data_IF_145241993012
#
_entry.id   IF_145241993012
#
_cell.length_a   1.000
_cell.length_b   1.000
_cell.length_c   1.000
_cell.angle_alpha   90.00
_cell.angle_beta   90.00
_cell.angle_gamma   90.00
#
_symmetry.space_group_name_H-M   'P 1'
#
loop_
_entity.id
_entity.type
_entity.pdbx_description
1 polymer ?
#
# COMPACT_ATOMS: atom_id res chain seq x y z
N UNK A 1 -26.73 45.03 53.94
CA UNK A 1 -25.45 45.31 53.64
C UNK A 1 -24.64 43.62 53.44
N UNK A 2 -24.73 42.75 52.15
CA UNK A 2 -24.97 41.56 52.32
C UNK A 2 -23.34 41.09 52.53
N UNK A 3 -22.90 40.05 53.20
CA UNK A 3 -21.76 38.99 53.38
C UNK A 3 -21.62 38.54 52.03
N UNK A 4 -20.80 38.19 51.44
CA UNK A 4 -19.72 37.67 50.44
C UNK A 4 -19.96 36.18 51.62
N UNK A 5 -20.56 34.66 50.72
CA UNK A 5 -20.11 33.73 51.26
C UNK A 5 -18.99 33.45 49.96
N UNK A 6 -17.91 32.58 50.66
CA UNK A 6 -16.47 32.35 49.80
C UNK A 6 -16.94 30.74 49.56
N UNK A 7 -17.29 30.80 48.58
CA UNK A 7 -17.54 29.43 47.74
C UNK A 7 -16.00 28.62 47.33
N UNK A 8 -15.38 27.81 48.04
CA UNK A 8 -14.20 27.13 47.76
C UNK A 8 -14.39 26.74 46.63
N UNK A 9 -13.66 26.74 45.32
CA UNK A 9 -14.26 26.06 44.11
C UNK A 9 -12.86 25.34 44.17
N UNK A 10 -13.18 24.00 44.30
CA UNK A 10 -12.23 22.88 44.29
C UNK A 10 -11.71 22.52 42.71
N UNK A 11 -10.74 22.96 42.37
CA UNK A 11 -10.11 22.07 41.01
C UNK A 11 -10.06 21.12 41.22
N UNK A 12 -10.82 20.19 40.34
CA UNK A 12 -10.61 18.88 40.07
C UNK A 12 -9.71 19.14 39.29
N UNK A 13 -8.53 19.35 39.82
CA UNK A 13 -7.13 18.52 39.21
C UNK A 13 -7.44 17.07 38.43
N UNK A 14 -7.68 16.65 37.07
CA UNK A 14 -7.62 15.90 36.20
C UNK A 14 -6.39 15.43 36.31
N UNK A 15 -5.97 13.82 37.57
CA UNK A 15 -4.35 13.78 37.21
C UNK A 15 -4.36 13.22 35.71
N UNK A 16 -3.89 13.94 35.25
CA UNK A 16 -3.02 12.78 33.62
C UNK A 16 -1.75 12.33 34.66
N UNK A 17 -2.17 10.96 34.91
CA UNK A 17 -1.51 10.15 35.00
C UNK A 17 -0.20 10.27 34.05
N UNK A 18 1.02 10.06 34.09
CA UNK A 18 2.26 9.96 33.23
C UNK A 18 2.40 8.70 32.82
N UNK A 19 2.29 8.24 31.25
CA UNK A 19 2.05 6.68 31.41
C UNK A 19 3.30 6.23 31.63
N UNK A 20 2.99 4.87 31.93
CA UNK A 20 4.24 3.83 32.56
C UNK A 20 4.88 3.40 31.33
N UNK A 21 6.64 4.08 31.14
CA UNK A 21 7.56 3.63 30.46
C UNK A 21 8.01 2.53 30.45
N UNK A 22 8.27 1.97 29.58
CA UNK A 22 8.77 0.61 28.90
C UNK A 22 9.70 0.96 28.28
N UNK A 23 11.35 0.70 29.01
CA UNK A 23 12.39 0.29 28.01
C UNK A 23 12.74 -0.92 27.53
N UNK A 24 12.71 -1.64 26.02
CA UNK A 24 12.96 -2.32 25.81
C UNK A 24 14.26 -2.68 25.71
N UNK A 25 14.59 -3.86 26.28
CA UNK A 25 16.62 -4.08 26.79
C UNK A 25 17.02 -5.01 25.01
N UNK A 26 18.02 -4.14 24.37
CA UNK A 26 19.19 -5.12 23.70
C UNK A 26 20.06 -5.88 24.02
N UNK A 27 20.22 -6.90 23.57
CA UNK A 27 21.45 -7.84 23.80
C UNK A 27 22.45 -7.82 22.17
N UNK A 28 22.40 -6.68 21.06
CA UNK A 28 22.73 -6.82 19.80
C UNK A 28 24.18 -6.31 20.47
N UNK A 29 24.52 -5.34 21.19
CA UNK A 29 25.88 -5.05 21.39
C UNK A 29 26.50 -6.38 22.23
N UNK A 30 26.44 -6.41 23.18
CA UNK A 30 26.76 -7.56 23.67
C UNK A 30 26.90 -8.64 23.79
N UNK A 31 26.52 -8.96 22.60
CA UNK A 31 26.52 -10.37 21.82
C UNK A 31 27.11 -10.19 20.31
N UNK A 32 27.31 -9.12 20.28
CA UNK A 32 28.26 -8.47 18.76
C UNK A 32 27.11 -9.00 17.81
N UNK A 33 25.94 -8.63 17.72
CA UNK A 33 24.92 -8.90 16.93
C UNK A 33 24.36 -10.12 16.40
N UNK A 34 24.66 -11.01 17.62
CA UNK A 34 24.63 -12.36 17.12
C UNK A 34 22.60 -12.96 18.24
N UNK A 35 22.76 -12.23 19.12
CA UNK A 35 21.52 -12.54 20.04
C UNK A 35 20.19 -12.52 19.29
N UNK A 36 19.24 -12.97 19.85
CA UNK A 36 18.07 -12.13 19.27
C UNK A 36 16.93 -11.31 20.19
N UNK A 37 16.37 -10.13 19.97
CA UNK A 37 15.78 -10.06 21.08
C UNK A 37 14.25 -9.86 21.21
N UNK A 38 13.97 -10.58 20.32
CA UNK A 38 12.60 -11.14 20.14
C UNK A 38 11.41 -11.83 21.38
N UNK A 39 12.44 -12.27 22.56
CA UNK A 39 11.44 -12.73 23.26
C UNK A 39 11.19 -11.79 24.59
N UNK A 40 12.38 -10.57 24.70
CA UNK A 40 12.56 -9.60 25.48
C UNK A 40 11.66 -8.35 25.08
N UNK A 41 11.15 -8.37 23.56
CA UNK A 41 10.18 -7.60 22.76
C UNK A 41 8.95 -7.90 22.97
N UNK A 42 8.69 -9.35 23.07
CA UNK A 42 7.05 -9.79 23.02
C UNK A 42 6.83 -9.56 24.53
N UNK A 43 8.19 -10.05 25.53
CA UNK A 43 7.79 -9.84 26.86
C UNK A 43 7.20 -8.23 27.52
N UNK A 44 8.26 -7.58 27.37
CA UNK A 44 7.88 -6.27 27.18
C UNK A 44 6.17 -5.35 26.50
N UNK A 45 5.89 -5.79 25.40
CA UNK A 45 4.78 -5.56 24.83
C UNK A 45 3.49 -6.17 25.62
N UNK A 46 3.74 -7.20 25.66
CA UNK A 46 2.77 -8.41 26.83
C UNK A 46 2.99 -7.23 28.24
N UNK A 47 4.00 -6.94 28.99
CA UNK A 47 3.90 -6.72 30.40
C UNK A 47 3.50 -5.01 30.37
N UNK A 48 3.11 -4.20 29.12
CA UNK A 48 3.09 -3.27 28.90
C UNK A 48 2.19 -3.07 27.99
N UNK A 49 0.70 -3.69 27.99
CA UNK A 49 -0.06 -3.93 26.94
C UNK A 49 -1.06 -2.97 27.11
N UNK A 50 -0.86 -1.64 28.48
CA UNK A 50 -2.05 -0.82 28.91
C UNK A 50 -1.63 0.48 29.26
N UNK A 51 -1.79 1.52 28.97
CA UNK A 51 -2.09 2.54 29.52
C UNK A 51 -0.01 2.88 29.93
N UNK A 52 0.67 2.43 28.52
CA UNK A 52 2.11 2.71 28.72
C UNK A 52 2.83 3.22 27.58
N UNK A 53 4.51 3.59 27.72
CA UNK A 53 4.69 3.54 26.27
C UNK A 53 6.29 2.31 26.22
N UNK A 54 6.24 2.18 25.23
CA UNK A 54 6.78 1.12 25.08
C UNK A 54 8.21 1.60 23.99
N UNK A 55 9.05 2.14 24.44
CA UNK A 55 10.39 2.52 23.76
C UNK A 55 11.43 1.87 23.54
N UNK A 56 11.54 1.35 22.25
CA UNK A 56 12.81 1.52 21.41
C UNK A 56 13.61 2.67 21.35
N UNK A 57 15.05 2.57 22.17
CA UNK A 57 15.71 3.64 22.14
C UNK A 57 16.55 3.95 20.75
N UNK A 58 16.97 5.22 20.88
CA UNK A 58 17.36 5.42 19.84
C UNK A 58 19.51 5.32 19.97
N UNK A 59 19.34 5.31 18.94
CA UNK A 59 21.51 4.30 18.17
C UNK A 59 21.16 2.79 18.73
N UNK A 60 20.24 2.20 19.33
CA UNK A 60 19.67 0.95 19.66
C UNK A 60 19.71 -0.04 18.74
N UNK A 61 20.40 -1.10 18.26
CA UNK A 61 19.85 -2.06 17.11
C UNK A 61 19.15 -3.25 17.82
N UNK A 62 18.03 -3.48 17.15
CA UNK A 62 17.05 -4.76 17.90
C UNK A 62 17.15 -6.03 16.85
N UNK A 63 17.82 -7.36 17.36
CA UNK A 63 17.73 -8.11 16.70
C UNK A 63 16.32 -9.20 16.56
N UNK A 64 15.31 -8.57 15.64
CA UNK A 64 13.66 -9.50 16.10
C UNK A 64 13.96 -10.93 15.54
N UNK A 65 14.41 -11.44 15.46
CA UNK A 65 15.00 -12.76 14.75
C UNK A 65 13.70 -14.23 14.66
N UNK A 66 12.56 -13.49 15.58
CA UNK A 66 11.04 -14.44 15.56
C UNK A 66 9.83 -13.40 15.59
N UNK A 67 8.90 -14.26 14.76
CA UNK A 67 7.34 -12.98 15.46
C UNK A 67 7.26 -12.80 16.28
N UNK A 68 6.61 -11.72 15.97
CA UNK A 68 6.20 -10.77 17.44
C UNK A 68 4.69 -10.34 17.24
N UNK A 69 3.93 -10.77 18.02
CA UNK A 69 2.41 -10.98 18.34
C UNK A 69 2.02 -10.44 19.49
N UNK A 70 1.35 -9.18 19.12
CA UNK A 70 0.62 -8.22 20.21
C UNK A 70 -0.71 -7.91 20.30
N UNK A 71 -1.54 -7.80 20.18
CA UNK A 71 -2.93 -8.01 19.70
C UNK A 71 -4.21 -7.26 20.73
N UNK A 72 -3.35 -7.33 21.39
CA UNK A 72 -4.28 -7.03 22.79
C UNK A 72 -4.14 -5.53 23.78
N UNK A 73 -3.53 -4.29 22.71
CA UNK A 73 -2.90 -3.17 23.25
C UNK A 73 -3.94 -1.83 23.63
N UNK A 74 -3.81 -1.50 24.51
CA UNK A 74 -4.69 -0.27 24.83
C UNK A 74 -4.35 0.87 25.14
N UNK A 75 -4.28 2.28 24.77
CA UNK A 75 -3.44 3.63 25.24
C UNK A 75 -2.54 2.92 25.24
N UNK A 76 -1.43 2.20 24.03
CA UNK A 76 -0.04 2.58 24.21
C UNK A 76 0.35 3.32 23.18
N UNK A 77 1.79 3.62 23.47
CA UNK A 77 2.83 4.25 22.22
C UNK A 77 3.81 3.58 22.28
N UNK A 78 3.99 3.12 21.13
CA UNK A 78 5.17 2.03 20.59
C UNK A 78 6.20 3.28 20.02
N UNK A 79 7.54 3.40 20.80
CA UNK A 79 8.48 4.86 20.63
C UNK A 79 9.41 3.96 19.74
N UNK A 80 9.47 3.85 18.39
CA UNK A 80 10.44 3.43 17.06
C UNK A 80 11.60 3.85 17.32
N UNK A 81 12.41 4.32 18.47
CA UNK A 81 13.80 5.30 17.96
C UNK A 81 15.08 4.66 17.40
N UNK A 82 14.81 3.27 18.14
CA UNK A 82 15.76 1.99 17.50
C UNK A 82 15.70 1.39 16.00
N UNK A 83 16.89 0.74 15.89
CA UNK A 83 16.64 0.02 14.79
C UNK A 83 16.44 -1.39 14.78
N UNK A 84 15.84 -2.20 13.90
CA UNK A 84 14.92 -3.45 13.83
C UNK A 84 15.50 -4.45 12.51
N UNK A 85 16.44 -5.40 12.86
CA UNK A 85 17.12 -6.41 12.52
C UNK A 85 16.62 -7.40 11.94
N UNK A 86 15.94 -7.96 11.00
CA UNK A 86 15.50 -8.84 10.58
C UNK A 86 16.54 -10.52 10.85
N UNK A 87 16.03 -11.33 10.41
CA UNK A 87 16.93 -12.58 9.87
C UNK A 87 17.56 -12.40 8.24
N UNK A 88 18.77 -12.52 7.91
CA UNK A 88 19.25 -12.31 6.98
C UNK A 88 19.50 -14.30 6.42
N UNK A 89 19.04 -14.78 6.98
CA UNK A 89 19.22 -15.91 6.31
C UNK A 89 17.72 -16.54 5.83
N UNK A 90 17.77 -16.24 4.51
CA UNK A 90 16.64 -16.88 3.59
C UNK A 90 16.18 -17.96 3.70
N UNK A 91 16.72 -19.40 3.49
CA UNK A 91 16.12 -20.36 4.07
C UNK A 91 15.52 -20.95 5.64
N UNK A 92 16.68 -19.77 6.46
CA UNK A 92 16.06 -20.17 7.92
C UNK A 92 14.59 -19.28 7.89
N UNK A 93 14.45 -18.68 7.78
CA UNK A 93 12.75 -17.55 7.36
C UNK A 93 11.59 -19.04 6.26
N UNK A 94 12.23 -19.08 5.34
CA UNK A 94 11.32 -19.99 4.73
C UNK A 94 10.84 -21.39 5.59
N UNK A 95 12.06 -21.94 6.02
CA UNK A 95 11.45 -22.68 7.20
C UNK A 95 10.50 -22.33 8.10
N UNK A 96 10.98 -21.24 8.86
CA UNK A 96 9.88 -20.91 9.88
C UNK A 96 8.49 -20.64 9.23
N UNK A 97 8.38 -20.12 7.79
CA UNK A 97 7.58 -19.23 7.12
C UNK A 97 6.42 -20.50 6.96
N UNK A 98 6.74 -22.29 6.54
CA UNK A 98 7.03 -23.40 5.75
C UNK A 98 5.82 -23.95 7.27
N UNK A 99 6.86 -23.49 8.33
CA UNK A 99 6.17 -24.34 9.47
C UNK A 99 4.75 -24.12 10.25
N UNK A 100 4.81 -22.28 9.80
CA UNK A 100 3.83 -21.59 9.75
C UNK A 100 2.43 -22.05 8.67
N UNK A 101 2.24 -22.79 7.94
CA UNK A 101 1.20 -23.07 7.22
C UNK A 101 1.16 -22.59 5.69
N UNK A 102 2.33 -21.93 5.41
CA UNK A 102 3.10 -20.74 3.91
C UNK A 102 2.48 -19.52 4.39
N UNK A 103 2.48 -19.44 5.37
CA UNK A 103 1.50 -17.54 5.65
C UNK A 103 2.11 -17.37 6.61
N UNK A 104 2.99 -16.28 6.48
CA UNK A 104 3.30 -15.62 8.36
C UNK A 104 3.73 -14.25 7.87
N UNK A 105 3.19 -13.41 9.17
CA UNK A 105 3.26 -11.83 9.51
C UNK A 105 4.62 -11.58 10.48
N UNK A 106 5.46 -10.85 10.13
CA UNK A 106 6.95 -10.69 11.36
C UNK A 106 6.32 -9.97 12.38
N UNK A 107 5.13 -9.01 12.47
CA UNK A 107 4.58 -8.27 13.29
C UNK A 107 3.06 -8.39 13.03
N UNK A 108 2.54 -8.67 14.10
CA UNK A 108 1.41 -8.69 14.03
C UNK A 108 0.47 -8.13 15.52
N UNK A 109 -0.04 -6.40 15.41
CA UNK A 109 -0.27 -5.49 16.13
C UNK A 109 -1.81 -5.71 16.04
N UNK A 110 -2.25 -5.38 17.07
CA UNK A 110 -3.67 -4.72 17.13
C UNK A 110 -3.96 -4.27 18.85
N UNK A 111 -4.94 -3.42 18.97
CA UNK A 111 -5.63 -2.83 19.78
C UNK A 111 -6.29 -1.64 19.65
N UNK A 112 -6.73 -1.22 20.75
CA UNK A 112 -7.24 0.60 20.75
C UNK A 112 -6.69 2.07 21.33
N UNK A 113 -6.70 2.64 20.42
CA UNK A 113 -5.82 3.95 20.99
C UNK A 113 -4.06 3.67 21.05
N UNK A 114 -3.95 2.79 19.75
CA UNK A 114 -2.37 2.74 19.41
C UNK A 114 -1.32 3.36 18.91
N UNK A 115 -0.31 4.08 19.55
CA UNK A 115 0.66 5.10 18.55
C UNK A 115 1.52 4.26 18.43
N UNK A 116 2.12 4.49 17.34
CA UNK A 116 3.58 3.82 16.60
C UNK A 116 4.19 5.66 16.20
N UNK A 117 5.21 5.28 17.00
CA UNK A 117 6.25 6.94 16.90
C UNK A 117 7.52 6.67 16.25
N UNK A 118 7.80 6.67 15.50
CA UNK A 118 8.93 6.87 14.61
C UNK A 118 9.55 8.15 15.20
N UNK A 119 11.13 8.44 15.14
CA UNK A 119 12.13 9.26 14.70
C UNK A 119 12.57 10.03 13.35
N UNK A 120 12.54 11.22 13.20
CA UNK A 120 12.72 12.34 12.01
C UNK A 120 14.22 12.06 11.73
N UNK A 121 15.00 11.21 12.43
CA UNK A 121 16.53 10.60 12.41
C UNK A 121 16.77 9.99 11.38
N UNK A 122 17.38 10.76 10.22
CA UNK A 122 17.52 9.45 9.13
C UNK A 122 18.13 8.25 9.19
N UNK A 123 19.23 8.06 10.43
CA UNK A 123 20.18 7.21 10.52
C UNK A 123 19.43 6.00 11.48
N UNK A 124 18.29 5.89 12.05
CA UNK A 124 17.66 4.94 13.04
C UNK A 124 16.07 5.08 13.01
N UNK A 125 15.41 4.29 13.62
CA UNK A 125 14.34 3.91 13.45
C UNK A 125 13.95 3.09 12.64
N UNK A 126 15.07 2.10 11.61
CA UNK A 126 14.43 1.64 10.45
C UNK A 126 14.22 -0.29 10.65
N UNK A 127 13.16 -0.24 9.81
CA UNK A 127 12.50 -1.86 10.35
C UNK A 127 13.59 -2.13 8.90
N UNK A 128 14.79 -3.04 8.87
CA UNK A 128 15.83 -3.46 7.87
C UNK A 128 15.43 -4.79 7.91
N UNK A 129 14.64 -5.22 6.75
CA UNK A 129 14.30 -6.63 6.46
C UNK A 129 14.94 -7.13 5.64
N UNK A 130 16.22 -6.70 4.73
CA UNK A 130 17.45 -7.28 4.44
C UNK A 130 16.65 -7.78 3.01
N UNK A 131 15.86 -7.64 2.11
CA UNK A 131 14.83 -8.20 1.55
C UNK A 131 16.04 -8.20 -0.01
N UNK A 132 17.19 -7.64 -0.36
CA UNK A 132 17.87 -7.96 -1.19
C UNK A 132 18.64 -9.52 -1.76
N UNK A 133 18.74 -10.05 -0.72
CA UNK A 133 18.88 -11.33 -0.75
C UNK A 133 17.68 -12.31 -1.42
N UNK A 134 16.71 -11.90 -1.23
CA UNK A 134 15.04 -12.80 -1.91
C UNK A 134 14.75 -12.40 -2.83
N UNK A 135 15.51 -10.98 -3.55
CA UNK A 135 15.01 -10.80 -4.85
C UNK A 135 16.09 -11.13 -5.56
N UNK A 136 17.50 -10.90 -5.16
CA UNK A 136 18.77 -11.98 -6.24
C UNK A 136 18.29 -13.14 -6.12
N UNK A 137 17.69 -13.87 -4.96
CA UNK A 137 17.37 -15.37 -5.16
C UNK A 137 16.68 -16.50 -6.07
N UNK A 138 15.49 -14.92 -6.81
CA UNK A 138 14.73 -15.11 -7.23
C UNK A 138 15.27 -15.54 -8.41
N UNK A 139 14.21 -16.49 -9.50
CA UNK A 139 14.68 -17.47 -10.60
C UNK A 139 14.71 -16.62 -11.80
N UNK A 140 14.97 -16.15 -13.24
CA UNK A 140 14.59 -15.91 -14.12
C UNK A 140 13.23 -16.31 -14.36
N UNK A 141 11.90 -15.87 -14.59
CA UNK A 141 10.76 -16.04 -15.23
C UNK A 141 10.02 -16.09 -13.60
N UNK A 142 10.64 -15.95 -12.24
CA UNK A 142 9.96 -15.97 -11.01
C UNK A 142 9.21 -15.10 -10.86
N UNK A 143 8.33 -15.18 -9.91
CA UNK A 143 7.33 -14.26 -9.40
C UNK A 143 7.52 -13.23 -8.01
N UNK A 144 8.92 -13.66 -7.51
CA UNK A 144 9.76 -14.03 -6.26
C UNK A 144 9.70 -15.64 -5.73
N UNK A 145 10.40 -15.48 -4.60
CA UNK A 145 11.02 -16.69 -4.50
C UNK A 145 9.58 -17.21 -3.65
N UNK A 146 9.38 -18.88 -2.98
CA UNK A 146 8.54 -19.88 -1.95
C UNK A 146 8.78 -18.63 -0.72
N UNK A 147 7.68 -19.05 0.26
CA UNK A 147 7.86 -18.62 1.22
C UNK A 147 8.25 -17.26 1.95
N UNK A 148 7.66 -16.31 1.38
CA UNK A 148 8.13 -15.16 1.78
C UNK A 148 7.26 -14.49 2.46
N UNK A 149 7.96 -13.85 3.96
CA UNK A 149 6.19 -13.43 5.19
C UNK A 149 6.05 -11.83 5.08
N UNK A 150 5.14 -11.81 5.32
CA UNK A 150 4.39 -10.31 5.25
C UNK A 150 5.45 -9.47 6.48
N UNK A 151 5.85 -8.04 6.75
CA UNK A 151 6.34 -7.52 7.48
C UNK A 151 5.19 -7.14 8.52
N UNK A 152 4.40 -6.38 8.47
CA UNK A 152 3.32 -6.37 9.57
C UNK A 152 1.75 -5.87 8.76
N UNK A 153 1.17 -6.60 10.10
CA UNK A 153 -0.33 -6.54 9.82
C UNK A 153 -0.67 -6.03 11.35
N UNK A 154 -1.73 -4.53 10.85
CA UNK A 154 -2.17 -3.60 12.19
C UNK A 154 -3.85 -3.94 11.78
N UNK A 155 -4.20 -3.55 13.24
CA UNK A 155 -5.78 -3.85 13.29
C UNK A 155 -5.83 -2.54 14.82
N UNK A 156 -6.40 -1.98 14.10
CA UNK A 156 -6.12 -0.66 15.49
C UNK A 156 -7.86 -0.28 15.19
N UNK A 157 -7.83 0.25 16.50
CA UNK A 157 -9.47 1.33 16.42
C UNK A 157 -8.67 2.76 16.82
N UNK A 158 -8.68 3.28 16.34
CA UNK A 158 -7.87 5.20 16.91
C UNK A 158 -6.92 4.50 16.36
N UNK A 159 -5.99 4.12 15.46
CA UNK A 159 -4.87 4.30 15.18
C UNK A 159 -3.59 5.72 14.99
N UNK A 160 -2.76 5.90 15.54
CA UNK A 160 -1.52 6.85 14.69
C UNK A 160 -0.66 6.26 15.01
N UNK A 161 -0.08 6.45 13.25
CA UNK A 161 1.60 5.96 13.02
C UNK A 161 2.34 7.47 12.40
N UNK A 162 3.59 7.59 13.08
CA UNK A 162 4.56 8.83 12.19
C UNK A 162 5.69 8.34 12.16
N UNK A 163 6.38 8.95 11.24
CA UNK A 163 7.76 8.70 10.65
C UNK A 163 7.99 6.87 10.71
N UNK A 164 7.77 6.04 10.62
CA UNK A 164 7.11 5.09 10.02
C UNK A 164 8.56 4.49 8.76
N UNK A 165 9.76 3.60 8.95
CA UNK A 165 10.85 3.76 7.90
C UNK A 165 10.41 2.10 7.78
N UNK A 166 10.87 1.79 6.98
CA UNK A 166 10.82 0.35 6.06
C UNK A 166 11.70 -0.12 4.94
N UNK A 167 12.78 -0.47 5.20
CA UNK A 167 14.25 -0.74 4.64
C UNK A 167 14.73 -1.90 4.18
N UNK A 168 14.57 -2.43 2.44
CA UNK A 168 14.28 -3.74 1.75
C UNK A 168 13.28 -4.45 2.23
N UNK A 169 12.46 -4.64 1.75
CA UNK A 169 11.27 -5.46 2.80
C UNK A 169 11.26 -6.34 1.11
N UNK A 170 11.06 -7.91 2.26
CA UNK A 170 11.16 -8.91 1.71
C UNK A 170 10.17 -9.05 0.54
N UNK A 171 8.93 -8.88 0.92
CA UNK A 171 8.00 -8.88 0.38
C UNK A 171 6.62 -7.53 0.32
N UNK A 172 5.32 -7.73 0.98
CA UNK A 172 4.49 -7.14 1.24
C UNK A 172 4.91 -6.28 2.36
N UNK A 173 4.90 -5.30 3.17
CA UNK A 173 5.01 -4.30 3.98
C UNK A 173 3.88 -4.02 4.81
N UNK A 174 2.84 -3.46 4.78
CA UNK A 174 1.49 -2.99 5.63
C UNK A 174 0.62 -3.33 5.36
N UNK A 175 -0.07 -4.28 6.15
CA UNK A 175 -1.46 -4.95 6.36
C UNK A 175 -2.32 -3.98 7.09
N UNK A 176 -3.02 -2.91 6.85
CA UNK A 176 -3.80 -2.05 7.56
C UNK A 176 -5.06 -2.16 7.51
N UNK A 177 -6.01 -2.95 9.04
CA UNK A 177 -7.02 -3.28 9.29
C UNK A 177 -7.22 -2.41 10.63
N UNK A 178 -9.03 -2.24 10.58
CA UNK A 178 -9.15 -1.44 11.82
C UNK A 178 -10.32 0.02 11.38
N UNK A 179 -10.14 0.67 12.27
CA UNK A 179 -10.54 1.99 12.35
C UNK A 179 -10.59 2.88 12.57
N UNK A 180 -10.57 4.41 12.06
CA UNK A 180 -10.24 5.56 12.40
C UNK A 180 -8.14 5.67 12.69
N UNK A 181 -7.78 5.62 11.16
CA UNK A 181 -6.20 5.33 11.63
C UNK A 181 -5.42 6.41 10.72
N UNK A 182 -4.61 7.17 11.15
CA UNK A 182 -3.91 8.04 10.67
C UNK A 182 -2.68 7.43 10.58
N UNK A 183 -1.91 7.46 9.53
CA UNK A 183 -0.64 7.23 8.68
C UNK A 183 0.44 8.39 8.50
N UNK A 184 1.66 9.37 9.25
CA UNK A 184 2.09 10.01 8.30
C UNK A 184 3.59 9.94 8.08
N UNK A 185 3.81 10.77 7.09
CA UNK A 185 5.11 10.91 7.00
C UNK A 185 6.50 9.62 7.20
N UNK A 186 5.70 8.77 6.48
CA UNK A 186 6.40 7.28 6.47
C UNK A 186 7.64 6.91 5.02
N UNK A 187 8.48 6.12 5.12
CA UNK A 187 9.46 5.88 4.15
C UNK A 187 9.36 4.49 4.27
N UNK A 188 9.41 3.99 2.84
CA UNK A 188 9.37 2.62 2.34
C UNK A 188 10.37 2.49 1.23
N UNK A 189 11.68 2.12 1.51
CA UNK A 189 13.07 2.11 0.60
C UNK A 189 13.02 0.86 -0.27
N UNK A 190 12.49 0.37 -1.13
CA UNK A 190 12.48 -1.08 -2.02
C UNK A 190 13.50 -1.24 -3.00
N UNK A 191 13.99 0.13 -3.39
CA UNK A 191 14.95 -0.44 -4.58
C UNK A 191 16.30 -1.08 -4.39
N UNK A 192 16.06 -1.73 -5.45
CA UNK A 192 17.34 -3.39 -5.83
C UNK A 192 18.93 -2.77 -5.88
N UNK A 193 19.70 -3.47 -5.28
CA UNK A 193 21.31 -2.53 -5.65
C UNK A 193 21.74 -3.87 -6.53
N UNK A 194 21.01 -4.69 -7.37
CA UNK A 194 21.09 -5.72 -8.56
C UNK A 194 20.53 -5.36 -9.79
N UNK A 195 20.14 -6.17 -10.67
CA UNK A 195 19.35 -6.21 -11.48
C UNK A 195 18.22 -6.87 -11.46
N UNK A 196 17.92 -7.76 -9.86
CA UNK A 196 16.65 -8.01 -9.26
C UNK A 196 15.61 -7.47 -9.07
N UNK A 197 14.64 -7.80 -9.33
CA UNK A 197 13.14 -7.34 -9.12
C UNK A 197 12.58 -7.30 -7.60
N UNK A 198 12.30 -5.84 -6.61
CA UNK A 198 11.73 -6.87 -6.11
C UNK A 198 9.90 -6.75 -5.54
N UNK A 199 10.03 -7.93 -6.36
CA UNK A 199 8.26 -8.72 -6.46
C UNK A 199 7.63 -8.37 -5.11
N UNK A 200 6.69 -7.67 -5.34
CA UNK A 200 5.48 -7.61 -3.82
C UNK A 200 5.51 -7.02 -3.04
N UNK A 201 6.44 -5.96 -3.30
CA UNK A 201 7.00 -5.12 -2.33
C UNK A 201 5.67 -3.66 -1.68
N UNK A 202 4.71 -4.28 -1.68
CA UNK A 202 3.79 -3.47 -1.71
C UNK A 202 3.40 -2.60 -0.59
N UNK A 203 3.54 -1.34 -0.59
CA UNK A 203 3.51 0.24 0.56
C UNK A 203 2.80 -0.46 1.26
N UNK A 204 1.36 0.43 1.33
CA UNK A 204 -0.02 -0.10 1.99
C UNK A 204 -0.93 -0.82 1.52
N UNK A 205 -1.11 -1.95 2.37
CA UNK A 205 -2.45 -3.11 1.79
C UNK A 205 -3.70 -2.52 2.81
N UNK A 206 -4.68 -1.86 2.13
CA UNK A 206 -5.45 -0.93 3.03
C UNK A 206 -7.20 -1.52 3.05
N UNK A 207 -7.10 -2.66 3.88
CA UNK A 207 -9.37 -3.14 4.21
C UNK A 207 -8.99 -2.55 5.22
N UNK A 208 -9.01 -1.47 5.93
CA UNK A 208 -9.68 -0.56 7.17
C UNK A 208 -10.85 0.47 6.63
N UNK A 209 -11.34 0.93 7.76
CA UNK A 209 -12.28 1.85 7.54
C UNK A 209 -11.74 3.56 7.70
N UNK A 210 -11.78 4.76 7.47
CA UNK A 210 -11.39 5.53 8.08
C UNK A 210 -10.17 5.85 8.05
N UNK A 211 -9.23 5.47 7.20
CA UNK A 211 -7.76 5.64 7.22
C UNK A 211 -7.01 6.67 6.75
N UNK A 212 -6.23 7.31 6.75
CA UNK A 212 -5.32 8.49 6.53
C UNK A 212 -4.26 8.30 6.10
N UNK A 213 -3.95 8.23 4.98
CA UNK A 213 -2.31 8.00 5.25
C UNK A 213 -1.53 9.68 4.05
N UNK A 214 -0.91 10.10 4.55
CA UNK A 214 -0.16 11.45 4.35
C UNK A 214 1.23 11.26 4.58
N UNK A 215 1.73 11.97 3.79
CA UNK A 215 2.91 12.73 3.29
C UNK A 215 4.11 11.49 3.25
N UNK A 216 4.11 10.55 2.50
CA UNK A 216 4.59 9.69 2.72
C UNK A 216 5.93 9.05 1.51
N UNK A 217 6.85 8.90 1.49
CA UNK A 217 8.20 8.31 0.74
C UNK A 217 7.93 7.29 -0.01
N UNK A 218 7.81 6.58 -1.08
CA UNK A 218 7.42 5.31 -1.03
C UNK A 218 7.80 4.53 -2.51
N UNK A 219 8.91 3.75 -2.55
CA UNK A 219 9.68 3.04 -3.76
C UNK A 219 9.93 1.73 -3.39
N UNK A 220 9.20 1.11 -4.64
CA UNK A 220 8.89 -0.40 -4.39
C UNK A 220 8.75 -0.87 -5.70
N UNK A 221 8.63 -1.86 -5.98
CA UNK A 221 8.22 -2.66 -7.19
C UNK A 221 6.91 -3.59 -6.99
N UNK A 222 5.90 -2.93 -6.56
CA UNK A 222 4.60 -3.32 -6.83
C UNK A 222 3.29 -1.93 -5.96
N UNK A 223 2.55 -2.51 -5.55
CA UNK A 223 1.74 -1.24 -5.20
C UNK A 223 2.00 -0.06 -4.37
N UNK A 224 2.22 1.09 -4.56
CA UNK A 224 2.68 1.86 -3.17
C UNK A 224 1.64 2.00 -2.25
N UNK A 225 0.10 1.79 -2.45
CA UNK A 225 -1.30 1.69 -2.17
C UNK A 225 -2.28 0.40 -2.70
N UNK A 226 -2.33 -0.31 -2.47
CA UNK A 226 -3.44 -1.61 -2.75
C UNK A 226 -4.91 -1.10 -1.63
N UNK A 227 -6.17 -0.75 -2.14
CA UNK A 227 -7.11 -0.68 -1.38
C UNK A 227 -7.76 -2.23 -1.35
N UNK A 228 -8.24 -2.87 -0.83
CA UNK A 228 -8.65 -4.42 -0.82
C UNK A 228 -10.37 -4.18 -0.60
N UNK A 229 -11.01 -5.22 -0.90
CA UNK A 229 -12.42 -5.14 -0.79
C UNK A 229 -12.44 -4.90 1.54
N UNK A 230 -13.66 -4.39 1.75
CA UNK A 230 -14.08 -3.59 3.18
C UNK A 230 -13.56 -2.26 3.08
N UNK A 231 -12.61 -1.55 2.71
CA UNK A 231 -12.23 -0.74 2.78
C UNK A 231 -13.26 0.53 2.12
N UNK A 232 -13.09 1.67 3.67
CA UNK A 232 -14.18 2.74 3.57
C UNK A 232 -13.78 4.31 3.93
N UNK A 233 -13.89 5.36 3.36
CA UNK A 233 -13.07 6.45 3.36
C UNK A 233 -11.97 6.58 3.79
N UNK A 234 -11.34 5.75 2.54
CA UNK A 234 -9.46 5.92 2.74
C UNK A 234 -8.88 7.56 1.96
N UNK A 235 -8.00 8.08 2.50
CA UNK A 235 -7.30 9.12 1.67
C UNK A 235 -5.79 8.98 1.87
N UNK A 236 -5.23 9.14 0.60
CA UNK A 236 -4.06 8.74 0.28
C UNK A 236 -3.29 10.09 -0.13
N UNK A 237 -2.70 11.10 0.22
CA UNK A 237 -2.53 12.28 0.07
C UNK A 237 -0.75 12.55 0.58
N UNK A 238 -0.26 13.84 -0.58
CA UNK A 238 0.74 14.34 -0.42
C UNK A 238 1.93 13.31 -0.40
N UNK A 239 2.03 12.53 -0.94
CA UNK A 239 2.59 11.15 -1.35
C UNK A 239 3.76 11.46 -2.55
N UNK A 240 5.29 10.78 -2.20
CA UNK A 240 5.91 10.84 -3.51
C UNK A 240 5.97 9.20 -3.73
N UNK A 241 5.81 8.27 -5.28
CA UNK A 241 5.47 7.12 -5.13
C UNK A 241 6.50 6.78 -6.25
N UNK A 242 7.71 5.67 -6.16
CA UNK A 242 8.19 5.37 -8.18
C UNK A 242 8.95 4.19 -7.63
N UNK A 243 10.04 4.27 -8.07
CA UNK A 243 11.21 3.27 -8.76
C UNK A 243 10.46 1.98 -9.83
N UNK A 244 9.65 1.23 -9.53
CA UNK A 244 9.36 0.66 -9.98
C UNK A 244 7.93 0.14 -9.93
N UNK A 245 7.23 1.07 -9.38
CA UNK A 245 6.14 1.19 -8.64
C UNK A 245 4.46 0.79 -9.35
N UNK A 246 4.08 -0.02 -9.16
CA UNK A 246 2.08 0.02 -9.95
C UNK A 246 1.33 0.67 -9.29
N UNK A 247 1.92 1.78 -9.05
CA UNK A 247 0.91 2.92 -8.00
C UNK A 247 0.14 2.92 -7.45
N UNK A 248 -1.02 3.77 -7.70
CA UNK A 248 -2.18 3.93 -6.45
C UNK A 248 -3.13 2.67 -7.03
N UNK A 249 -3.68 1.69 -6.11
CA UNK A 249 -4.53 0.86 -7.03
C UNK A 249 -5.61 0.51 -5.93
N UNK A 250 -6.77 0.21 -6.72
CA UNK A 250 -8.17 -0.32 -5.97
C UNK A 250 -7.96 -1.80 -6.28
N UNK A 251 -8.15 -2.37 -5.45
CA UNK A 251 -8.51 -4.05 -5.88
C UNK A 251 -7.07 -4.86 -5.46
N UNK A 252 -6.98 -6.01 -5.85
CA UNK A 252 -7.44 -6.97 -6.46
C UNK A 252 -8.81 -6.95 -6.09
N UNK A 253 -10.00 -6.50 -6.90
CA UNK A 253 -11.78 -7.09 -6.03
C UNK A 253 -12.40 -7.92 -6.64
N UNK A 254 -12.79 -9.35 -6.11
CA UNK A 254 -13.50 -10.02 -6.60
C UNK A 254 -12.94 -11.18 -6.61
N UNK A 255 -11.76 -12.17 -6.49
CA UNK A 255 -10.73 -12.76 -6.16
C UNK A 255 -11.90 -14.40 -6.12
N UNK A 256 -12.69 -13.92 -5.67
CA UNK A 256 -13.45 -14.89 -4.44
C UNK A 256 -14.65 -14.43 -5.01
N UNK A 257 -15.27 -15.27 -5.95
CA UNK A 257 -16.54 -15.54 -7.35
C UNK A 257 -18.04 -15.70 -6.23
N UNK A 258 -17.35 -16.09 -4.94
CA UNK A 258 -18.82 -16.19 -4.27
C UNK A 258 -18.74 -15.34 -3.06
N UNK A 259 -18.34 -14.23 -2.91
CA UNK A 259 -18.30 -12.94 -2.15
C UNK A 259 -18.07 -11.71 -2.69
N UNK A 260 -19.29 -10.85 -2.60
CA UNK A 260 -19.27 -9.54 -3.31
C UNK A 260 -18.03 -8.44 -2.55
N UNK A 261 -17.25 -8.31 -3.52
CA UNK A 261 -16.12 -6.80 -3.18
C UNK A 261 -17.22 -5.65 -2.75
N UNK A 262 -16.68 -4.74 -1.88
CA UNK A 262 -17.09 -3.35 -1.18
C UNK A 262 -15.97 -2.64 -0.94
N UNK A 263 -15.82 -1.59 -2.05
CA UNK A 263 -14.99 -0.65 -1.59
C UNK A 263 -15.55 0.76 -2.07
N UNK A 264 -15.58 1.88 -0.69
CA UNK A 264 -16.29 2.95 -0.73
C UNK A 264 -15.63 4.31 -0.37
N UNK A 265 -15.31 5.23 -1.29
CA UNK A 265 -15.41 6.88 -0.80
C UNK A 265 -13.70 6.53 -0.30
N UNK A 266 -12.97 6.77 -1.72
CA UNK A 266 -11.75 6.72 -1.68
C UNK A 266 -10.83 7.51 -2.52
N UNK A 267 -10.11 8.41 -2.06
CA UNK A 267 -9.81 9.75 -2.46
C UNK A 267 -7.89 9.27 -2.41
N UNK A 268 -7.01 9.44 -3.59
CA UNK A 268 -5.94 9.94 -3.87
C UNK A 268 -5.55 11.18 -4.31
N UNK A 269 -4.94 12.23 -3.76
CA UNK A 269 -4.79 13.47 -4.03
C UNK A 269 -3.60 14.23 -3.61
N UNK A 270 -2.82 14.93 -4.82
CA UNK A 270 -1.91 15.59 -4.71
C UNK A 270 -0.46 14.43 -4.68
N UNK A 271 -0.30 13.44 -5.61
CA UNK A 271 0.74 12.85 -5.16
C UNK A 271 1.71 12.31 -6.84
N UNK A 272 2.89 12.52 -6.81
CA UNK A 272 3.75 12.14 -7.63
C UNK A 272 4.26 10.90 -7.68
N UNK A 273 4.25 10.44 -9.22
CA UNK A 273 4.63 9.38 -9.54
C UNK A 273 5.92 9.52 -10.61
N UNK A 274 6.98 8.82 -10.17
CA UNK A 274 8.15 8.50 -11.03
C UNK A 274 8.47 7.44 -11.03
N UNK A 275 8.08 7.05 -12.67
CA UNK A 275 8.83 5.31 -12.88
C UNK A 275 8.29 4.34 -12.34
N UNK A 276 6.52 4.69 -12.79
CA UNK A 276 5.72 3.56 -12.58
C UNK A 276 5.16 2.74 -13.46
N UNK A 277 5.39 1.69 -13.11
CA UNK A 277 4.04 0.61 -14.03
C UNK A 277 3.03 1.62 -14.65
N UNK A 278 2.27 1.87 -13.40
CA UNK A 278 0.86 2.38 -13.42
C UNK A 278 0.86 3.76 -12.73
N UNK A 279 0.14 5.04 -12.59
CA UNK A 279 -0.31 5.60 -11.57
C UNK A 279 -1.37 5.86 -11.08
N UNK A 280 -2.58 5.85 -11.53
CA UNK A 280 -3.75 5.47 -10.80
C UNK A 280 -4.50 4.25 -11.69
N UNK A 281 -4.67 3.19 -10.88
CA UNK A 281 -4.91 1.48 -11.15
C UNK A 281 -6.62 1.17 -10.53
N UNK A 282 -7.31 0.52 -11.03
CA UNK A 282 -8.20 -0.40 -10.75
C UNK A 282 -8.50 -1.75 -11.41
N UNK A 283 -8.13 -2.66 -10.53
CA UNK A 283 -8.66 -4.48 -10.81
C UNK A 283 -9.29 -5.27 -10.39
N UNK A 284 -10.23 -5.24 -10.81
CA UNK A 284 -11.26 -6.29 -10.76
C UNK A 284 -11.19 -7.86 -10.71
N UNK A 285 -11.15 -8.93 -10.39
CA UNK A 285 -11.10 -10.03 -11.44
C UNK A 285 -11.88 -10.70 -12.24
N UNK A 286 -11.55 -11.41 -13.28
CA UNK A 286 -12.65 -11.98 -14.16
C UNK A 286 -13.39 -12.86 -13.64
N UNK A 287 -15.22 -12.31 -13.90
CA UNK A 287 -15.80 -13.02 -12.79
C UNK A 287 -16.32 -12.33 -11.52
N UNK A 288 -15.25 -11.90 -10.94
CA UNK A 288 -15.40 -11.37 -9.91
C UNK A 288 -16.74 -10.41 -9.84
N UNK A 289 -17.04 -10.11 -8.25
CA UNK A 289 -18.59 -9.51 -7.97
C UNK A 289 -18.61 -8.27 -6.71
N UNK A 290 -18.89 -7.23 -7.15
CA UNK A 290 -18.94 -6.48 -5.47
C UNK A 290 -19.53 -5.47 -6.61
N UNK A 291 -19.28 -3.86 -5.55
CA UNK A 291 -19.52 -2.90 -5.99
C UNK A 291 -17.97 -1.65 -5.59
N UNK A 292 -17.45 -1.13 -6.59
CA UNK A 292 -16.70 -0.01 -6.01
C UNK A 292 -17.37 1.23 -6.10
N UNK A 293 -17.32 1.93 -5.42
CA UNK A 293 -18.21 3.08 -5.29
C UNK A 293 -17.05 4.83 -4.67
N UNK A 294 -17.69 5.77 -5.91
CA UNK A 294 -16.67 7.14 -4.89
C UNK A 294 -15.33 7.40 -4.76
N UNK A 295 -15.15 7.00 -6.36
CA UNK A 295 -13.66 7.13 -5.77
C UNK A 295 -12.51 7.98 -6.60
N UNK A 296 -11.51 9.10 -6.31
CA UNK A 296 -11.02 9.66 -7.05
C UNK A 296 -9.82 9.61 -6.61
N UNK A 297 -9.17 10.06 -8.18
CA UNK A 297 -7.48 10.07 -8.33
C UNK A 297 -7.69 11.94 -8.76
N UNK A 298 -7.21 12.68 -8.24
CA UNK A 298 -6.83 14.46 -7.85
C UNK A 298 -5.68 14.86 -7.86
N UNK A 299 -4.97 15.52 -8.94
CA UNK A 299 -4.21 16.77 -8.56
C UNK A 299 -2.58 15.55 -8.95
N UNK A 300 -2.63 14.89 -9.87
CA UNK A 300 -1.53 13.75 -9.92
C UNK A 300 -0.66 13.85 -11.11
N UNK A 301 0.63 14.04 -10.75
CA UNK A 301 2.10 14.12 -11.51
C UNK A 301 2.45 12.97 -11.70
N UNK A 302 2.52 12.03 -12.89
CA UNK A 302 3.22 10.75 -13.56
C UNK A 302 4.43 11.35 -14.00
N UNK A 303 5.29 11.27 -14.14
CA UNK A 303 6.36 11.49 -14.48
C UNK A 303 7.11 9.91 -14.91
N UNK A 304 7.42 9.53 -16.33
CA UNK A 304 7.53 8.15 -17.23
C UNK A 304 6.82 7.17 -16.59
N UNK A 305 5.79 6.88 -16.86
CA UNK A 305 4.67 6.07 -16.11
C UNK A 305 4.18 5.30 -17.48
N UNK A 306 4.19 4.14 -17.48
CA UNK A 306 3.66 3.43 -18.83
C UNK A 306 2.29 3.51 -19.15
N UNK A 307 1.30 3.08 -18.02
CA UNK A 307 0.04 3.55 -17.96
C UNK A 307 -0.52 4.13 -16.93
N UNK A 308 -0.31 5.66 -17.17
CA UNK A 308 -1.14 7.04 -16.21
C UNK A 308 -2.42 6.36 -15.44
N UNK A 309 -3.64 6.45 -16.24
CA UNK A 309 -4.75 5.61 -15.74
C UNK A 309 -5.05 4.63 -16.35
N UNK A 310 -5.56 3.68 -15.49
CA UNK A 310 -5.67 2.01 -16.03
C UNK A 310 -6.56 1.66 -15.07
N UNK A 311 -7.36 1.27 -15.97
CA UNK A 311 -8.89 0.26 -15.10
C UNK A 311 -8.81 -1.50 -15.94
N UNK A 312 -8.98 -2.12 -15.45
CA UNK A 312 -9.26 -3.73 -15.94
C UNK A 312 -10.52 -4.22 -14.90
N UNK A 313 -11.55 -4.90 -15.71
CA UNK A 313 -12.22 -5.70 -15.14
C UNK A 313 -11.96 -7.16 -15.49
N UNK A 314 -10.79 -7.27 -15.70
CA UNK A 314 -10.16 -8.80 -16.73
C UNK A 314 -8.63 -9.31 -15.96
N UNK A 315 -8.41 -8.98 -14.62
CA UNK A 315 -7.72 -8.98 -14.06
C UNK A 315 -7.67 -10.57 -14.01
N UNK A 316 -6.25 -11.34 -13.64
CA UNK A 316 -6.27 -12.95 -13.32
C UNK A 316 -4.45 -12.73 -13.12
N UNK A 317 -4.32 -13.53 -12.18
CA UNK A 317 -3.21 -14.06 -11.35
C UNK A 317 -2.26 -14.13 -12.67
N UNK A 318 -1.30 -12.82 -12.78
CA UNK A 318 -0.22 -12.72 -13.26
C UNK A 318 1.14 -13.72 -13.59
N UNK A 319 0.81 -14.46 -12.94
CA UNK A 319 1.75 -16.14 -12.78
C UNK A 319 1.11 -17.16 -13.95
N UNK A 320 0.14 -16.73 -14.20
CA UNK A 320 -0.97 -17.35 -15.01
C UNK A 320 -1.13 -17.44 -16.48
N UNK A 321 -1.19 -18.57 -16.95
CA UNK A 321 -1.87 -17.92 -18.38
C UNK A 321 -3.93 -17.56 -18.30
N UNK A 322 -4.32 -16.57 -17.95
CA UNK A 322 -5.42 -16.20 -17.73
C UNK A 322 -6.52 -17.01 -17.55
N UNK A 323 -7.37 -17.73 -16.86
CA UNK A 323 -8.71 -18.48 -16.67
C UNK A 323 -9.90 -17.75 -17.70
N UNK A 324 -10.24 -18.97 -18.71
CA UNK A 324 -11.27 -18.69 -19.36
C UNK A 324 -12.47 -17.73 -18.32
N UNK A 325 -13.05 -16.74 -19.05
CA UNK A 325 -14.00 -16.12 -18.54
C UNK A 325 -15.34 -16.91 -17.91
N UNK A 326 -15.49 -17.39 -16.52
CA UNK A 326 -16.47 -18.22 -15.94
C UNK A 326 -18.34 -17.47 -16.17
N UNK A 327 -17.87 -16.07 -16.44
CA UNK A 327 -19.91 -15.46 -16.38
C UNK A 327 -19.64 -14.15 -16.67
N UNK A 328 -20.87 -13.33 -17.09
CA UNK A 328 -20.27 -12.29 -17.36
C UNK A 328 -20.41 -11.12 -16.24
N UNK A 329 -20.03 -11.62 -14.81
CA UNK A 329 -20.22 -11.05 -13.49
C UNK A 329 -18.86 -9.95 -13.72
N UNK A 330 -18.99 -8.49 -12.86
CA UNK A 330 -18.14 -7.44 -12.54
C UNK A 330 -18.53 -7.07 -10.76
N UNK A 331 -16.86 -6.81 -10.55
CA UNK A 331 -17.48 -5.52 -9.49
C UNK A 331 -17.79 -4.53 -9.99
N UNK A 332 -19.36 -3.60 -10.01
CA UNK A 332 -19.43 -2.60 -10.40
C UNK A 332 -18.82 -1.13 -10.11
N UNK A 333 -18.44 -0.26 -10.92
CA UNK A 333 -17.71 1.06 -10.69
C UNK A 333 -19.31 1.88 -10.63
N UNK A 334 -19.06 3.10 -9.82
CA UNK A 334 -19.81 4.21 -10.04
C UNK A 334 -18.92 5.18 -9.39
N UNK A 335 -19.80 6.15 -10.15
CA UNK A 335 -19.22 7.71 -9.65
C UNK A 335 -17.47 7.80 -9.37
N UNK A 336 -16.83 7.47 -10.20
CA UNK A 336 -15.18 7.60 -10.67
C UNK A 336 -15.11 9.06 -11.20
N UNK A 337 -13.37 9.67 -10.45
CA UNK A 337 -13.02 10.75 -11.18
C UNK A 337 -11.74 10.91 -10.87
N UNK A 338 -10.94 11.43 -12.43
CA UNK A 338 -9.98 11.75 -12.62
C UNK A 338 -9.65 13.05 -12.58
N UNK A 339 -8.98 13.73 -11.88
CA UNK A 339 -8.96 15.27 -12.63
C UNK A 339 -7.99 15.82 -12.13
N UNK A 340 -7.28 16.74 -12.79
CA UNK A 340 -5.92 17.38 -12.83
C UNK A 340 -4.86 16.39 -13.00
N UNK A 341 -4.45 15.56 -14.03
CA UNK A 341 -3.74 14.54 -14.33
C UNK A 341 -2.82 14.70 -15.32
N UNK A 342 -1.77 14.98 -15.27
CA UNK A 342 -0.48 15.52 -16.14
C UNK A 342 0.59 14.62 -15.86
N UNK A 343 1.60 14.87 -16.74
CA UNK A 343 3.09 14.27 -16.94
C UNK A 343 3.37 13.78 -17.90
N UNK A 344 4.09 12.70 -18.27
CA UNK A 344 4.90 11.85 -19.26
C UNK A 344 4.57 10.51 -19.06
N UNK A 345 4.25 10.27 -20.33
CA UNK A 345 4.26 7.99 -20.42
C UNK A 345 5.65 7.62 -21.16
N UNK A 346 5.97 6.98 -20.63
CA UNK A 346 7.31 5.76 -20.22
C UNK A 346 7.40 5.40 -21.75
N UNK A 347 7.62 5.82 -23.11
CA UNK A 347 7.42 5.24 -24.29
C UNK A 347 8.97 4.62 -25.05
N UNK A 348 10.24 5.22 -24.05
CA UNK A 348 11.75 4.73 -23.80
C UNK A 348 11.81 3.24 -23.70
N UNK A 349 11.04 3.17 -22.40
CA UNK A 349 11.35 1.56 -22.11
C UNK A 349 9.78 1.66 -21.00
N UNK A 350 9.03 0.99 -21.87
CA UNK A 350 7.83 0.31 -20.76
C UNK A 350 7.56 -0.60 -20.20
N UNK A 351 7.18 -0.54 -19.38
CA UNK A 351 6.70 -1.73 -18.33
C UNK A 351 7.90 -1.35 -17.12
N UNK A 352 8.24 -2.49 -16.75
CA UNK A 352 9.15 -2.62 -15.03
C UNK A 352 10.01 -4.04 -15.37
N UNK A 353 10.35 -4.45 -14.33
CA UNK A 353 11.05 -5.77 -13.92
C UNK A 353 10.15 -6.55 -13.41
N UNK A 354 8.84 -6.86 -13.28
CA UNK A 354 7.99 -7.36 -12.89
C UNK A 354 7.28 -8.17 -13.82
N UNK A 355 7.78 -8.10 -15.32
CA UNK A 355 7.21 -8.82 -16.58
C UNK A 355 7.75 -10.29 -16.78
N UNK A 356 7.56 -11.59 -16.38
CA UNK A 356 8.21 -12.96 -16.15
C UNK A 356 6.93 -13.67 -17.57
N UNK A 357 6.48 -13.25 -18.23
CA UNK A 357 5.22 -14.06 -19.31
C UNK A 357 5.86 -13.26 -20.85
N UNK A 358 6.11 -13.85 -22.14
CA UNK A 358 6.16 -13.69 -23.26
C UNK A 358 5.10 -13.60 -23.84
N UNK A 359 3.86 -12.43 -24.56
CA UNK A 359 4.34 -11.34 -24.39
C UNK A 359 3.84 -10.78 -22.54
N UNK A 360 4.44 -9.85 -22.31
CA UNK A 360 4.65 -9.24 -20.98
C UNK A 360 2.75 -9.46 -20.31
N UNK A 361 2.95 -9.47 -18.89
CA UNK A 361 1.23 -9.52 -18.35
C UNK A 361 0.61 -8.58 -18.59
N UNK A 362 1.30 -7.40 -18.62
CA UNK A 362 0.53 -6.03 -18.82
C UNK A 362 0.37 -5.54 -20.36
N UNK A 363 0.71 -6.50 -21.28
CA UNK A 363 0.78 -6.32 -22.91
C UNK A 363 -0.50 -7.09 -23.06
N UNK A 364 -1.29 -8.57 -22.65
CA UNK A 364 -1.91 -8.99 -22.78
C UNK A 364 -3.62 -8.92 -22.88
N UNK A 365 -4.24 -8.81 -23.26
CA UNK A 365 -6.13 -8.78 -23.54
C UNK A 365 -6.34 -7.14 -23.36
N UNK A 366 -5.30 -6.57 -24.46
CA UNK A 366 -5.73 -5.42 -24.53
C UNK A 366 -5.09 -5.20 -25.97
N UNK A 367 -6.02 -4.62 -26.97
CA UNK A 367 -6.22 -4.58 -28.38
C UNK A 367 -5.53 -3.02 -28.46
N UNK A 368 -4.19 -3.30 -29.72
CA UNK A 368 -3.39 -2.80 -30.16
C UNK A 368 -2.48 -1.41 -29.31
N UNK A 369 -1.76 -2.14 -28.22
CA UNK A 369 -1.11 -1.44 -27.50
C UNK A 369 -0.09 -0.49 -28.08
N UNK A 370 0.29 0.16 -28.02
CA UNK A 370 1.47 1.25 -28.36
C UNK A 370 2.09 1.90 -27.13
N UNK A 371 2.27 1.89 -25.98
CA UNK A 371 2.48 2.61 -24.96
C UNK A 371 2.30 3.98 -24.61
N UNK A 372 1.47 4.58 -25.70
CA UNK A 372 1.36 5.46 -25.83
C UNK A 372 -0.28 6.06 -25.18
N UNK A 373 -1.02 5.15 -24.13
CA UNK A 373 -1.91 5.00 -23.93
C UNK A 373 -2.09 6.09 -22.34
N UNK A 374 -2.73 7.38 -22.55
CA UNK A 374 -2.96 8.27 -21.79
C UNK A 374 -4.15 7.90 -20.62
N UNK A 375 -4.91 6.78 -21.32
CA UNK A 375 -5.94 6.30 -20.61
C UNK A 375 -6.33 5.11 -21.43
N UNK A 376 -6.69 4.16 -20.28
CA UNK A 376 -7.15 2.48 -21.06
C UNK A 376 -7.84 2.41 -19.70
N UNK A 377 -9.56 2.48 -20.10
CA UNK A 377 -10.77 2.29 -19.45
C UNK A 377 -11.23 0.69 -20.35
N UNK A 378 -10.99 -0.32 -19.40
CA UNK A 378 -11.93 -1.45 -20.07
C UNK A 378 -12.95 -2.33 -18.66
N UNK A 379 -14.09 -1.85 -19.38
CA UNK A 379 -15.63 -2.05 -18.66
C UNK A 379 -15.72 -3.79 -19.03
N UNK A 380 -15.99 -3.85 -17.91
CA UNK A 380 -16.75 -6.00 -18.25
C UNK A 380 -17.88 -6.02 -19.59
N UNK A 381 -18.69 -5.39 -18.58
CA UNK A 381 -20.38 -5.17 -19.23
C UNK A 381 -20.24 -3.25 -19.60
N UNK A 382 -21.48 -3.43 -20.52
CA UNK A 382 -21.91 -1.79 -20.66
C UNK A 382 -22.58 -0.84 -19.31
N UNK A 383 -22.82 -2.12 -19.04
CA UNK A 383 -23.37 -1.24 -17.04
C UNK A 383 -22.76 -1.27 -15.97
N UNK A 384 -21.57 -2.12 -16.47
CA UNK A 384 -20.24 -2.33 -15.24
C UNK A 384 -20.05 -1.00 -14.97
N UNK A 385 -19.68 0.40 -15.52
CA UNK A 385 -19.41 1.28 -15.23
C UNK A 385 -20.08 2.54 -15.37
N UNK A 386 -20.34 3.13 -14.21
CA UNK A 386 -21.06 4.76 -14.36
C UNK A 386 -20.82 5.19 -13.82
N UNK A 387 -21.24 6.90 -14.37
CA UNK A 387 -20.90 7.69 -13.81
C UNK A 387 -19.36 8.59 -13.71
N UNK A 388 -18.40 7.89 -14.46
CA UNK A 388 -17.20 7.95 -14.66
C UNK A 388 -16.87 9.67 -15.41
N UNK A 389 -15.79 10.40 -14.86
CA UNK A 389 -15.29 11.54 -15.43
C UNK A 389 -13.65 11.73 -15.09
N UNK A 390 -13.74 12.29 -16.41
CA UNK A 390 -12.22 12.72 -16.62
C UNK A 390 -11.97 14.43 -16.96
N UNK A 391 -11.20 14.73 -15.89
CA UNK A 391 -11.04 16.19 -16.25
C UNK A 391 -9.66 17.15 -16.55
N UNK A 392 -9.47 17.48 -17.37
CA UNK A 392 -8.19 18.18 -17.12
C UNK A 392 -6.77 16.65 -17.47
N UNK A 393 -6.84 16.54 -18.27
CA UNK A 393 -5.44 15.27 -18.51
C UNK A 393 -5.39 15.54 -19.45
N UNK A 394 -3.76 15.49 -19.12
CA UNK A 394 -2.07 16.15 -20.29
C UNK A 394 -1.25 15.05 -20.02
N UNK A 395 -1.51 13.98 -20.54
CA UNK A 395 -0.37 13.12 -20.76
C UNK A 395 0.61 13.12 -22.02
N UNK A 396 1.66 12.85 -22.23
CA UNK A 396 2.42 13.30 -23.10
C UNK A 396 3.86 11.66 -23.32
N UNK A 397 3.52 11.48 -24.69
CA UNK A 397 4.63 9.98 -24.69
C UNK A 397 5.87 10.84 -24.78
N UNK A 398 6.97 10.39 -24.05
CA UNK A 398 8.43 11.17 -24.79
C UNK A 398 8.88 11.03 -25.67
N UNK A 399 8.28 10.21 -26.42
CA UNK A 399 8.88 10.37 -27.91
C UNK A 399 7.95 11.05 -28.90
N UNK A 400 7.13 11.98 -28.16
CA UNK A 400 5.93 13.23 -28.53
C UNK A 400 5.54 12.14 -29.82
N UNK A 401 5.33 11.11 -29.92
CA UNK A 401 3.93 10.79 -30.54
C UNK A 401 2.38 11.30 -29.97
N UNK A 402 1.59 11.58 -30.77
CA UNK A 402 0.08 11.97 -30.24
C UNK A 402 -0.31 10.74 -29.21
N UNK A 403 -1.02 10.66 -27.97
CA UNK A 403 -1.23 10.24 -26.95
C UNK A 403 -2.74 9.16 -27.44
N UNK A 404 -2.94 7.62 -26.91
CA UNK A 404 -3.80 7.31 -27.18
C UNK A 404 -4.43 7.11 -26.16
N UNK A 405 -6.03 6.42 -26.06
CA UNK A 405 -7.05 5.83 -25.24
C UNK A 405 -7.24 4.70 -25.94
N UNK A 406 -8.31 3.56 -25.02
CA UNK A 406 -8.33 2.46 -25.07
C UNK A 406 -8.97 2.44 -24.14
N UNK A 407 -11.04 2.85 -24.95
CA UNK A 407 -12.04 2.18 -24.06
C UNK A 407 -12.83 1.34 -24.10
N UNK A 408 -13.49 0.56 -23.68
CA UNK A 408 -14.26 -0.61 -24.28
C UNK A 408 -15.57 -0.75 -22.77
N UNK A 409 -16.54 -0.81 -23.61
CA UNK A 409 -17.83 -0.90 -23.04
C UNK A 409 -18.81 0.37 -21.63
N UNK A 410 -17.26 1.67 -21.48
CA UNK A 410 -17.62 2.85 -21.01
C UNK A 410 -18.77 3.62 -21.91
N UNK A 411 -20.34 3.32 -22.08
CA UNK A 411 -21.16 3.99 -22.64
C UNK A 411 -21.32 5.08 -22.29
N UNK A 412 -21.77 6.14 -23.13
CA UNK A 412 -22.06 7.86 -22.84
C UNK A 412 -23.18 7.70 -22.26
N UNK A 413 -24.68 6.90 -22.35
CA UNK A 413 -25.40 7.11 -21.64
C UNK A 413 -25.17 7.14 -19.99
N UNK A 414 -24.24 6.10 -19.68
CA UNK A 414 -24.53 6.11 -18.09
C UNK A 414 -22.94 6.84 -17.84
N UNK A 415 -22.22 7.50 -19.19
CA UNK A 415 -21.24 8.33 -18.37
C UNK A 415 -21.35 9.59 -19.21
N UNK A 416 -22.51 10.11 -19.27
CA UNK A 416 -22.17 11.62 -19.87
C UNK A 416 -21.50 12.76 -19.65
N UNK A 417 -20.50 12.45 -18.70
CA UNK A 417 -19.56 13.43 -18.18
C UNK A 417 -18.14 12.44 -18.22
N UNK A 418 -17.96 11.24 -18.93
CA UNK A 418 -16.75 11.01 -19.22
C UNK A 418 -15.85 11.80 -19.97
N UNK A 419 -16.04 13.16 -20.16
CA UNK A 419 -15.04 13.66 -20.77
C UNK A 419 -14.45 13.03 -22.10
N UNK A 420 -14.15 12.06 -22.81
CA UNK A 420 -14.02 11.24 -24.19
C UNK A 420 -15.28 10.65 -24.91
N UNK A 421 -15.20 10.83 -26.01
CA UNK A 421 -15.53 9.54 -26.48
C UNK A 421 -14.89 8.08 -26.24
N UNK A 422 -15.64 7.54 -25.78
CA UNK A 422 -15.68 5.84 -25.65
C UNK A 422 -14.93 4.82 -26.98
N UNK A 423 -13.62 5.02 -27.51
CA UNK A 423 -13.39 4.16 -28.06
C UNK A 423 -11.41 4.56 -28.34
N UNK A 424 -11.22 3.17 -28.97
CA UNK A 424 -9.54 3.41 -29.01
C UNK A 424 -9.18 3.90 -30.11
N UNK A 425 -8.31 4.88 -29.73
CA UNK A 425 -7.82 5.66 -30.79
C UNK A 425 -6.79 6.77 -30.30
N UNK A 426 -6.92 8.13 -30.83
CA UNK A 426 -6.15 9.12 -30.45
C UNK A 426 -6.99 9.35 -29.00
N UNK A 427 -5.86 10.28 -28.06
CA UNK A 427 -6.50 10.89 -26.75
C UNK A 427 -6.37 12.22 -27.58
N UNK A 428 -7.18 12.93 -27.13
CA UNK A 428 -7.02 14.40 -27.67
C UNK A 428 -7.71 15.10 -25.87
N UNK A 429 -6.36 15.36 -25.41
CA UNK A 429 -6.33 16.52 -24.62
C UNK A 429 -7.83 17.19 -23.81
N UNK A 430 -8.44 17.46 -23.03
CA UNK A 430 -9.49 17.86 -22.61
C UNK A 430 -9.53 19.22 -22.00
#
# INVERSE_FOLDING_TARGET
MLLPSLTATALLLSTVSALQTCVVPSQYKCSKGLASDSTAISEVLAHCSSDSIIEFSEGVEYNVFSPIKATNLSNVVISLKGNWNLPQNVTAVQELVAAAGGSLTWFTLGGKNVQILGTENITTGWIKSYGQAWWDANLPGGTGTANRPHLMAINFQNGFIQHLKSLKPIAWNFSVKGSNITILDSIIEATSNSAAFPFNTDGFDVGGTDVTIRNSVIYNGDDAIAVGSGAKNVLFQKATIGYQTHGMSIGSLGSNQAQFADVQNIRFDDVTVVNGVYAARFKSWIGGQGLAKNVTWSNIRAYNVTFPIFVTQTYFNQATTGPPRPNNSSVNMQDFTWENFAGTINTYSPGDGSCVTDPCWYDVGLPSLTHTEAVIIECNTPTSCTNFALRNIEHFPQNQTPPTQICINAVETLNPDLGIVCRNGTFVPL
#
